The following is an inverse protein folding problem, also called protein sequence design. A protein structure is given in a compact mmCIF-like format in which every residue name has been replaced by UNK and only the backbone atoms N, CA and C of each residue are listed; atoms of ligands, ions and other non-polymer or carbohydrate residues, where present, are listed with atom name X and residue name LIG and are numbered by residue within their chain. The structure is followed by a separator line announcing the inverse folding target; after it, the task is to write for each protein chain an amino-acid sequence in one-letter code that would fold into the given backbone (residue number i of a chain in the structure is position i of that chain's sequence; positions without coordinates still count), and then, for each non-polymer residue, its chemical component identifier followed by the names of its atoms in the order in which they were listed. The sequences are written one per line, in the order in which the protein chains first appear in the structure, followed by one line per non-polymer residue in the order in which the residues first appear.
data_IF_213004019186
#
_entry.id   IF_213004019186
#
_cell.length_a   1.000
_cell.length_b   1.000
_cell.length_c   1.000
_cell.angle_alpha   90.00
_cell.angle_beta   90.00
_cell.angle_gamma   90.00
#
_symmetry.space_group_name_H-M   'P 1'
#
loop_
_entity.id
_entity.type
_entity.pdbx_description
1 polymer ?
#
# COMPACT_ATOMS: atom_id res chain seq x y z
N UNK A 1 0.68 4.80 -9.03
CA UNK A 1 0.57 3.39 -8.73
C UNK A 1 -0.48 3.13 -9.89
N UNK A 2 -1.65 4.00 -10.47
CA UNK A 2 -2.22 3.22 -10.92
C UNK A 2 -2.24 2.46 -12.36
N UNK A 3 -0.76 3.43 -13.42
CA UNK A 3 0.01 2.90 -14.34
C UNK A 3 0.19 1.61 -14.18
N UNK A 4 0.98 1.67 -12.77
CA UNK A 4 2.09 0.00 -12.56
C UNK A 4 0.61 -0.70 -12.62
N UNK A 5 -0.38 -0.83 -12.16
CA UNK A 5 -1.50 -1.38 -11.53
C UNK A 5 -2.10 -2.07 -13.09
N UNK A 6 -2.44 -0.73 -13.86
CA UNK A 6 -3.02 -1.03 -15.58
C UNK A 6 -1.79 -2.39 -15.94
N UNK A 7 -0.78 -1.71 -15.97
CA UNK A 7 0.41 -2.41 -16.83
C UNK A 7 0.42 -4.12 -16.51
N UNK A 8 0.39 -4.18 -14.96
CA UNK A 8 0.79 -5.55 -14.33
C UNK A 8 -0.66 -6.51 -14.25
N UNK A 9 -1.70 -5.96 -13.88
CA UNK A 9 -2.98 -6.46 -13.72
C UNK A 9 -2.95 -7.82 -14.13
N UNK A 10 -3.23 -7.62 -15.54
CA UNK A 10 -3.33 -9.07 -16.05
C UNK A 10 -2.81 -10.28 -16.24
N UNK A 11 -1.38 -10.04 -15.16
CA UNK A 11 -0.46 -11.03 -14.65
C UNK A 11 -0.44 -11.41 -13.86
N UNK A 12 -1.55 -10.75 -12.83
CA UNK A 12 -1.58 -11.12 -11.58
C UNK A 12 -1.31 -10.16 -10.50
N UNK A 13 -0.74 -8.61 -11.14
CA UNK A 13 -0.50 -7.88 -9.53
C UNK A 13 -1.86 -7.64 -9.11
N UNK A 14 -1.63 -7.65 -7.78
CA UNK A 14 -3.20 -6.57 -7.51
C UNK A 14 -2.21 -5.50 -6.15
N UNK A 15 -3.37 -4.21 -6.24
CA UNK A 15 -2.66 -3.36 -5.40
C UNK A 15 -4.29 -3.39 -4.61
N UNK A 16 -3.26 -3.32 -3.21
CA UNK A 16 -4.59 -3.35 -2.30
C UNK A 16 -4.56 -2.08 -1.34
N UNK A 17 -5.56 -1.12 -1.30
CA UNK A 17 -5.64 0.36 -1.03
C UNK A 17 -6.42 0.52 0.36
N UNK A 18 -5.08 0.71 1.44
CA UNK A 18 -5.89 1.07 3.12
C UNK A 18 -5.69 2.53 3.50
N UNK A 19 -7.04 2.84 3.54
CA UNK A 19 -6.82 4.28 3.98
C UNK A 19 -6.69 4.19 5.52
N UNK A 20 -5.76 5.27 5.91
CA UNK A 20 -5.53 5.81 7.24
C UNK A 20 -5.48 7.20 7.48
N UNK A 21 -6.56 7.72 8.56
CA UNK A 21 -6.52 8.84 9.49
C UNK A 21 -5.70 9.34 10.53
N UNK A 22 -4.43 8.54 10.61
CA UNK A 22 -3.60 8.77 11.58
C UNK A 22 -2.31 9.50 11.36
N UNK A 23 -2.05 10.35 9.68
CA UNK A 23 -1.02 11.26 9.30
C UNK A 23 -2.26 12.58 9.02
N UNK A 24 -2.10 13.38 9.80
CA UNK A 24 -2.33 14.99 9.44
C UNK A 24 -3.77 14.93 9.46
N UNK A 25 -4.73 14.09 9.51
CA UNK A 25 -6.32 14.01 8.99
C UNK A 25 -6.50 13.75 7.86
N UNK A 26 -5.67 13.77 6.77
CA UNK A 26 -5.60 13.49 5.36
C UNK A 26 -6.70 12.40 5.01
N UNK A 27 -7.54 11.71 5.77
CA UNK A 27 -8.72 10.70 5.11
C UNK A 27 -9.85 10.69 6.53
N UNK A 28 -9.79 11.75 6.16
CA UNK A 28 -11.15 11.93 7.67
C UNK A 28 -12.70 11.84 6.80
N UNK A 29 -12.75 11.99 5.89
CA UNK A 29 -14.35 11.82 4.82
C UNK A 29 -13.98 10.18 5.00
N UNK A 30 -15.77 10.20 4.83
CA UNK A 30 -16.19 8.90 4.67
C UNK A 30 -15.63 8.08 3.23
N UNK A 31 -15.69 6.96 3.95
CA UNK A 31 -15.14 5.84 2.59
C UNK A 31 -15.46 5.58 1.13
N UNK A 32 -16.55 6.17 0.97
CA UNK A 32 -17.63 6.58 -0.34
C UNK A 32 -16.91 7.91 -0.58
N UNK A 33 -16.97 8.33 0.25
CA UNK A 33 -16.63 10.19 -0.85
C UNK A 33 -14.99 9.87 -0.87
N UNK A 34 -14.33 9.26 0.10
CA UNK A 34 -12.62 8.64 -0.48
C UNK A 34 -12.60 7.96 -1.88
N UNK A 35 -13.43 7.37 -1.74
CA UNK A 35 -13.28 6.49 -3.32
C UNK A 35 -14.29 7.22 -4.95
N UNK A 36 -14.62 8.09 -4.62
CA UNK A 36 -15.19 9.02 -5.58
C UNK A 36 -14.17 10.00 -5.93
N UNK A 37 -14.00 10.75 -4.59
CA UNK A 37 -12.84 11.14 -4.93
C UNK A 37 -11.23 10.57 -5.86
N UNK A 38 -10.82 9.79 -5.18
CA UNK A 38 -9.81 8.86 -6.02
C UNK A 38 -10.43 8.70 -7.17
N UNK A 39 -11.24 8.12 -7.68
CA UNK A 39 -12.13 7.69 -8.88
C UNK A 39 -12.55 9.04 -9.75
N UNK A 40 -12.39 10.16 -9.58
CA UNK A 40 -12.75 10.95 -10.65
C UNK A 40 -11.27 11.60 -10.48
N UNK A 41 -10.44 12.02 -9.58
CA UNK A 41 -9.33 12.67 -9.77
C UNK A 41 -8.32 12.06 -10.59
N UNK A 42 -8.02 10.71 -9.94
CA UNK A 42 -6.59 9.97 -10.46
C UNK A 42 -7.32 8.79 -11.40
N UNK A 43 -8.51 8.39 -11.77
CA UNK A 43 -8.90 6.98 -12.22
C UNK A 43 -8.62 6.11 -11.67
N UNK A 44 -8.45 6.12 -10.26
CA UNK A 44 -7.82 4.73 -9.80
C UNK A 44 -8.85 3.44 -9.88
N UNK A 45 -8.19 2.21 -9.96
CA UNK A 45 -9.50 1.25 -10.55
C UNK A 45 -8.91 -0.10 -9.57
N UNK A 46 -7.67 -0.01 -8.74
CA UNK A 46 -7.68 -1.12 -7.88
C UNK A 46 -8.76 -1.44 -6.39
N UNK A 47 -8.48 -2.47 -5.41
CA UNK A 47 -9.48 -2.20 -4.93
C UNK A 47 -8.93 -1.43 -3.48
N UNK A 48 -9.73 -0.87 -2.99
CA UNK A 48 -10.08 0.70 -2.00
C UNK A 48 -10.81 -0.55 -0.69
N UNK A 49 -10.07 -0.90 0.23
CA UNK A 49 -10.79 -1.34 1.71
C UNK A 49 -11.26 -0.34 2.64
N UNK A 50 -12.12 -0.85 3.77
CA UNK A 50 -12.16 0.03 4.63
C UNK A 50 -10.85 0.79 5.42
N UNK A 51 -11.34 1.90 6.19
CA UNK A 51 -10.20 2.78 6.91
C UNK A 51 -9.64 2.19 7.80
N UNK A 52 -8.53 1.78 7.86
CA UNK A 52 -7.79 1.14 9.10
C UNK A 52 -6.72 1.83 9.93
N UNK A 53 -6.28 1.35 11.67
CA UNK A 53 -5.12 2.24 12.30
C UNK A 53 -4.02 1.30 11.16
N UNK A 54 -2.93 1.86 11.32
CA UNK A 54 -2.30 1.00 11.03
C UNK A 54 -0.89 1.38 11.90
N UNK A 55 -0.78 2.02 12.70
CA UNK A 55 0.16 2.24 14.18
C UNK A 55 -0.72 1.85 15.09
N UNK A 56 -0.24 1.85 16.33
CA UNK A 56 -0.99 1.92 17.67
C UNK A 56 -1.56 0.36 18.22
N UNK A 57 -1.72 0.05 19.67
CA UNK A 57 -2.13 -0.87 20.48
C UNK A 57 -3.57 -1.34 19.23
N UNK A 58 -4.53 -0.42 18.78
CA UNK A 58 -5.93 -0.60 18.28
C UNK A 58 -5.25 -0.72 16.66
N UNK A 59 -4.04 -0.66 16.18
CA UNK A 59 -3.80 -1.42 14.58
C UNK A 59 -4.14 -2.30 13.96
N UNK A 60 -4.32 -2.62 13.09
CA UNK A 60 -4.86 -3.72 11.84
C UNK A 60 -4.05 -5.00 12.41
N UNK A 61 -4.57 -6.45 12.90
CA UNK A 61 -3.66 -7.40 12.93
C UNK A 61 -2.69 -7.20 11.67
N UNK A 62 -3.07 -6.99 10.23
CA UNK A 62 -2.30 -7.02 8.99
C UNK A 62 -0.94 -6.42 8.86
N UNK A 63 -1.27 -4.98 9.51
CA UNK A 63 -0.70 -3.71 9.46
C UNK A 63 0.21 -4.15 10.60
N UNK A 64 0.22 -4.67 11.87
CA UNK A 64 0.71 -5.36 12.66
C UNK A 64 2.34 -5.84 12.35
N UNK A 65 0.98 -7.18 11.52
CA UNK A 65 2.32 -8.39 11.05
C UNK A 65 3.36 -7.37 10.11
N UNK A 66 2.58 -6.70 9.07
CA UNK A 66 3.93 -6.25 7.91
C UNK A 66 4.88 -5.55 8.50
N UNK A 67 3.95 -4.62 9.10
CA UNK A 67 5.60 -3.66 10.14
C UNK A 67 6.19 -3.94 11.15
N UNK A 68 5.88 -5.39 11.92
CA UNK A 68 6.83 -6.55 12.29
C UNK A 68 7.88 -7.41 11.76
N UNK A 69 7.65 -7.81 10.56
CA UNK A 69 8.26 -8.62 9.64
C UNK A 69 9.18 -7.36 8.83
N UNK A 70 8.67 -6.54 8.56
CA UNK A 70 9.91 -5.42 7.35
C UNK A 70 9.80 -4.13 8.40
N UNK A 71 10.85 -3.86 9.02
CA UNK A 71 11.07 -2.99 9.91
C UNK A 71 11.65 -1.86 8.98
N UNK A 72 11.70 -0.52 9.60
CA UNK A 72 12.64 0.20 7.92
C UNK A 72 14.25 0.13 8.91
N UNK A 73 15.35 0.29 7.81
CA UNK A 73 16.14 0.37 7.94
C UNK A 73 17.06 0.26 9.07
N UNK A 74 16.42 1.84 10.20
CA UNK A 74 16.72 1.85 11.24
C UNK A 74 15.83 0.77 12.22
N UNK A 75 15.17 -0.49 12.14
CA UNK A 75 14.62 -1.10 13.50
C UNK A 75 13.05 -0.53 13.83
N UNK A 76 13.00 0.30 12.79
CA UNK A 76 11.45 0.77 13.29
C UNK A 76 10.13 0.21 12.65
N UNK A 77 9.82 -0.43 13.14
CA UNK A 77 7.94 -0.89 12.94
C UNK A 77 7.00 -0.09 13.10
N UNK A 78 7.18 1.30 12.89
CA UNK A 78 6.34 2.56 13.14
C UNK A 78 6.05 2.60 11.43
N UNK A 79 4.97 2.58 11.11
CA UNK A 79 4.57 3.60 9.82
C UNK A 79 4.41 5.01 10.27
N UNK A 80 5.78 5.78 9.21
CA UNK A 80 6.03 7.45 9.58
C UNK A 80 5.24 7.83 9.04
N UNK A 81 4.47 8.14 7.63
CA UNK A 81 3.53 8.87 6.87
C UNK A 81 2.00 7.79 5.85
N UNK A 82 1.67 8.74 5.48
CA UNK A 82 1.25 8.21 4.23
C UNK A 82 1.80 8.04 3.05
N UNK A 83 1.03 6.47 2.32
CA UNK A 83 1.74 5.78 1.17
C UNK A 83 3.01 5.03 0.83
N UNK A 84 2.90 5.25 2.54
CA UNK A 84 4.09 3.75 2.65
C UNK A 84 3.54 2.47 1.71
N UNK A 85 4.40 1.73 1.78
CA UNK A 85 4.23 0.36 0.81
C UNK A 85 4.70 -0.93 0.98
N UNK A 86 4.10 -1.78 1.09
CA UNK A 86 4.76 -2.94 1.51
C UNK A 86 4.42 -4.11 -0.39
N UNK A 87 5.35 -5.16 -0.36
CA UNK A 87 5.07 -5.80 -1.37
C UNK A 87 5.53 -7.07 -0.91
N UNK A 88 4.44 -7.63 -1.60
CA UNK A 88 4.42 -9.28 -1.39
C UNK A 88 4.51 -9.91 -2.26
N UNK A 89 5.18 -10.83 -2.36
CA UNK A 89 4.81 -12.17 -3.71
C UNK A 89 3.44 -13.06 -3.59
N UNK A 90 3.52 -14.04 -4.43
CA UNK A 90 2.46 -14.99 -5.02
C UNK A 90 2.65 -15.65 -3.82
N UNK A 91 3.82 -16.44 -2.94
CA UNK A 91 3.56 -17.17 -2.02
C UNK A 91 3.25 -16.65 -0.56
N UNK A 92 3.29 -15.09 -0.28
CA UNK A 92 3.19 -14.64 0.67
C UNK A 92 4.20 -13.85 1.24
N UNK A 93 5.23 -14.34 1.50
CA UNK A 93 6.56 -13.51 1.27
C UNK A 93 6.49 -11.71 1.31
N UNK A 94 6.83 -11.32 2.50
CA UNK A 94 7.04 -9.56 2.32
C UNK A 94 8.49 -9.82 1.71
N UNK A 95 8.28 -9.05 0.33
CA UNK A 95 9.98 -9.06 -0.22
C UNK A 95 10.28 -7.59 -0.17
N UNK A 96 9.07 -6.19 0.61
CA UNK A 96 9.95 -5.56 0.85
C UNK A 96 9.13 -4.23 1.19
N UNK A 97 9.95 -3.06 1.93
CA UNK A 97 8.93 -2.33 2.37
C UNK A 97 9.40 -0.99 2.47
N UNK A 98 8.54 0.07 1.20
CA UNK A 98 8.97 1.23 0.42
C UNK A 98 8.34 2.85 1.31
N UNK A 99 8.97 3.81 1.36
CA UNK A 99 8.80 4.75 1.10
C UNK A 99 7.48 5.47 0.70
N UNK A 100 7.11 6.66 0.84
CA UNK A 100 6.09 7.22 0.45
C UNK A 100 6.71 8.11 -1.17
N UNK A 101 7.88 8.62 -1.12
CA UNK A 101 8.88 8.88 -1.98
C UNK A 101 9.67 8.25 -3.18
N UNK A 102 9.56 6.71 -3.05
CA UNK A 102 9.77 5.89 -3.99
C UNK A 102 8.47 5.61 -5.07
N UNK A 103 9.21 6.20 -6.34
CA UNK A 103 7.96 6.06 -7.17
C UNK A 103 7.60 4.65 -8.04
N UNK A 104 6.58 4.85 -8.63
CA UNK A 104 5.90 3.96 -8.99
C UNK A 104 7.05 3.19 -9.86
N UNK A 105 7.72 4.03 -10.63
CA UNK A 105 8.74 3.47 -12.10
C UNK A 105 9.49 2.75 -11.00
N UNK A 106 10.16 2.91 -9.97
CA UNK A 106 11.22 2.53 -9.22
C UNK A 106 10.65 1.00 -9.03
N UNK A 107 9.50 0.15 -8.77
CA UNK A 107 8.87 -0.35 -8.51
C UNK A 107 8.40 -1.89 -9.64
N UNK A 108 8.81 -1.34 -11.09
CA UNK A 108 8.29 -1.69 -12.05
C UNK A 108 9.39 -2.91 -12.42
N UNK A 109 10.34 -2.94 -12.40
CA UNK A 109 11.51 -4.10 -12.46
C UNK A 109 11.48 -4.89 -11.36
N UNK A 110 10.96 -4.91 -10.39
CA UNK A 110 10.73 -5.76 -8.95
C UNK A 110 9.70 -6.45 -9.35
N UNK A 111 8.52 -5.63 -9.76
CA UNK A 111 7.28 -6.27 -9.76
C UNK A 111 6.90 -7.45 -10.95
N UNK A 112 8.00 -7.17 -12.20
CA UNK A 112 8.04 -7.82 -13.22
C UNK A 112 8.92 -9.00 -13.17
N UNK A 113 9.63 -8.73 -12.07
CA UNK A 113 10.84 -10.02 -11.74
C UNK A 113 9.96 -10.95 -11.11
N UNK A 114 8.96 -10.27 -9.83
CA UNK A 114 8.04 -11.46 -9.08
C UNK A 114 6.99 -11.85 -10.26
N UNK A 115 6.59 -11.58 -10.87
CA UNK A 115 5.74 -12.15 -11.81
C UNK A 115 5.99 -13.34 -12.90
N UNK A 116 7.65 -13.02 -13.07
CA UNK A 116 7.82 -14.30 -14.03
C UNK A 116 8.21 -15.71 -13.11
N UNK A 117 8.02 -15.68 -11.79
CA UNK A 117 8.24 -16.24 -11.00
C UNK A 117 6.33 -17.34 -10.72
#
# INVERSE_FOLDING_TARGET
MQDLYKKYKKDGFEILDFPCNQFGGQAKEPIEEIAEFRKEKYGVTFKLFDKVKVNSKNADPLFTYLRTEKPTEEGVDKIRWNFGKFLIDRQGNIVGRYDPRVKPEELDEIVSELLKK
#
